data_IF_658396367495
#
_entry.id   IF_658396367495
#
_cell.length_a   1.000
_cell.length_b   1.000
_cell.length_c   1.000
_cell.angle_alpha   90.00
_cell.angle_beta   90.00
_cell.angle_gamma   90.00
#
_symmetry.space_group_name_H-M   'P 1'
#
loop_
_entity.id
_entity.type
_entity.pdbx_description
1 polymer ?
#
# COMPACT_ATOMS: atom_id res chain seq x y z
N UNK A 1 -15.59 16.54 -18.03
CA UNK A 1 -14.45 16.07 -17.38
C UNK A 1 -13.77 16.60 -16.33
N UNK A 2 -13.28 16.23 -15.20
CA UNK A 2 -12.60 16.99 -14.68
C UNK A 2 -10.71 17.22 -14.54
N UNK A 3 -10.47 18.44 -14.55
CA UNK A 3 -9.28 17.94 -15.21
C UNK A 3 -8.20 17.23 -13.97
N UNK A 4 -7.27 16.40 -14.39
CA UNK A 4 -6.75 15.50 -13.35
C UNK A 4 -5.95 15.93 -12.10
N UNK A 5 -5.23 17.05 -12.45
CA UNK A 5 -4.52 18.07 -11.52
C UNK A 5 -5.34 18.58 -10.80
N UNK A 6 -6.41 19.57 -10.83
CA UNK A 6 -7.38 19.78 -9.83
C UNK A 6 -8.00 18.56 -9.27
N UNK A 7 -8.35 17.59 -9.81
CA UNK A 7 -9.30 16.32 -9.23
C UNK A 7 -7.74 15.75 -8.07
N UNK A 8 -6.76 15.79 -8.12
CA UNK A 8 -6.01 15.35 -7.74
C UNK A 8 -5.38 16.87 -6.43
N UNK A 9 -5.56 17.74 -6.77
CA UNK A 9 -4.80 18.82 -5.86
C UNK A 9 -6.39 18.88 -4.56
N UNK A 10 -7.56 18.88 -5.33
CA UNK A 10 -8.55 18.78 -4.16
C UNK A 10 -8.84 17.72 -3.36
N UNK A 11 -8.24 16.16 -3.64
CA UNK A 11 -8.11 15.33 -3.04
C UNK A 11 -7.14 15.52 -2.06
N UNK A 12 -5.73 16.14 -2.04
CA UNK A 12 -4.71 16.29 -1.55
C UNK A 12 -4.87 17.20 -0.24
N UNK A 13 -6.13 17.84 -0.45
CA UNK A 13 -6.64 18.76 1.11
C UNK A 13 -7.32 18.28 2.12
N UNK A 14 -7.47 16.83 1.60
CA UNK A 14 -7.53 16.08 2.87
C UNK A 14 -6.69 14.80 3.23
N UNK A 15 -6.06 15.05 4.57
CA UNK A 15 -4.65 14.63 5.23
C UNK A 15 -5.33 13.35 5.63
N UNK A 16 -3.93 12.74 5.19
CA UNK A 16 -4.04 11.07 5.80
C UNK A 16 -2.58 10.50 6.81
N UNK A 17 -2.84 9.19 6.70
CA UNK A 17 -1.69 8.62 7.01
C UNK A 17 -0.90 8.00 5.84
N UNK A 18 0.39 7.62 6.12
CA UNK A 18 0.87 6.68 5.10
C UNK A 18 0.94 4.91 5.83
N UNK A 19 0.89 4.48 4.68
CA UNK A 19 0.91 3.33 4.91
C UNK A 19 1.73 2.01 4.01
N UNK A 20 2.41 1.43 3.84
CA UNK A 20 2.93 0.31 3.11
C UNK A 20 2.02 -0.92 3.49
N UNK A 21 1.36 -1.27 2.07
CA UNK A 21 0.47 -2.44 2.25
C UNK A 21 1.35 -3.44 1.35
N UNK A 22 1.35 -4.55 1.93
CA UNK A 22 2.41 -5.85 1.60
C UNK A 22 1.43 -7.13 1.26
N UNK A 23 2.04 -7.91 0.37
CA UNK A 23 1.44 -9.02 -0.08
C UNK A 23 2.64 -10.20 0.17
N UNK A 24 2.19 -11.72 0.42
CA UNK A 24 3.32 -12.84 -0.46
C UNK A 24 3.89 -12.49 -1.87
N UNK A 25 4.95 -12.87 -1.71
CA UNK A 25 5.34 -12.75 -3.59
C UNK A 25 5.38 -14.07 -3.82
N UNK A 26 6.42 -14.29 -5.34
CA UNK A 26 6.26 -15.13 -6.32
C UNK A 26 7.49 -16.34 -5.75
N UNK A 27 7.78 -16.31 -4.34
CA UNK A 27 9.13 -17.05 -3.79
C UNK A 27 10.22 -15.99 -4.32
N UNK A 28 9.73 -14.55 -4.10
CA UNK A 28 11.22 -14.22 -4.70
C UNK A 28 11.81 -13.13 -3.31
N UNK A 29 10.44 -12.96 -2.09
CA UNK A 29 10.08 -12.62 -1.23
C UNK A 29 8.95 -11.74 -1.26
N UNK A 30 7.89 -10.72 -0.16
CA UNK A 30 7.17 -10.22 -0.43
C UNK A 30 7.10 -9.08 -0.92
N UNK A 31 5.77 -8.58 -1.66
CA UNK A 31 5.74 -7.61 -1.95
C UNK A 31 5.20 -6.36 -1.48
N UNK A 32 5.77 -4.88 -1.35
CA UNK A 32 4.93 -3.82 -0.93
C UNK A 32 4.34 -2.73 -1.75
N UNK A 33 3.70 -1.68 -1.32
CA UNK A 33 3.41 -0.54 -2.42
C UNK A 33 2.77 0.29 -0.98
N UNK A 34 3.17 1.45 -1.39
CA UNK A 34 3.06 3.17 -0.42
C UNK A 34 1.46 3.20 -0.96
N UNK A 35 0.49 3.23 -0.12
CA UNK A 35 -0.74 3.63 0.05
C UNK A 35 -0.83 4.33 0.94
N UNK A 36 -1.65 5.97 0.87
CA UNK A 36 -2.80 7.07 1.35
C UNK A 36 -3.99 6.65 1.47
N UNK A 37 -4.46 6.20 0.83
CA UNK A 37 -5.90 5.68 0.68
C UNK A 37 -6.36 3.79 1.07
N UNK A 38 -5.76 4.31 2.99
CA UNK A 38 -6.39 3.37 3.65
C UNK A 38 -7.66 3.90 4.74
N UNK A 39 -8.27 3.29 4.65
CA UNK A 39 -9.37 3.54 5.77
C UNK A 39 -9.95 2.19 6.53
N UNK A 40 -10.17 2.80 7.82
CA UNK A 40 -11.38 1.80 8.50
C UNK A 40 -12.57 1.91 8.34
N UNK A 41 -13.29 0.56 8.23
CA UNK A 41 -14.30 0.04 7.05
C UNK A 41 -15.54 -0.18 8.47
N UNK A 42 -15.02 -1.44 9.50
CA UNK A 42 -15.89 -1.65 10.27
C UNK A 42 -15.09 -2.35 11.09
N UNK A 43 -15.73 -2.07 12.75
CA UNK A 43 -15.47 -3.08 14.03
C UNK A 43 -15.86 -4.05 14.40
N UNK A 44 -17.44 -4.53 14.03
CA UNK A 44 -17.32 -5.96 13.92
C UNK A 44 -18.37 -6.38 12.86
N UNK A 45 -17.64 -7.04 11.69
CA UNK A 45 -16.37 -7.75 12.20
C UNK A 45 -15.32 -6.65 11.35
N UNK A 46 -14.31 -6.79 12.51
CA UNK A 46 -13.03 -5.93 11.83
C UNK A 46 -12.38 -6.33 10.30
N UNK A 47 -13.32 -5.09 9.61
CA UNK A 47 -12.68 -4.11 8.52
C UNK A 47 -11.77 -3.41 8.35
N UNK A 48 -11.42 -3.68 7.02
CA UNK A 48 -10.52 -2.20 6.77
C UNK A 48 -10.65 -2.67 4.97
N UNK A 49 -10.21 -1.08 4.54
CA UNK A 49 -10.12 -1.32 3.25
C UNK A 49 -8.72 -0.14 2.76
N UNK A 50 -8.58 -0.60 1.43
CA UNK A 50 -7.04 0.00 0.60
C UNK A 50 -7.31 -0.03 -0.94
N UNK A 51 -6.89 1.52 -1.49
CA UNK A 51 -7.13 1.20 -2.81
C UNK A 51 -5.40 1.27 -3.48
N UNK A 52 -5.93 0.02 -4.34
CA UNK A 52 -4.52 -0.10 -5.53
C UNK A 52 -4.99 0.66 -6.54
N UNK A 53 -3.51 0.86 -7.34
CA UNK A 53 -3.97 1.36 -8.99
C UNK A 53 -3.83 -0.25 -9.91
N UNK A 54 -4.77 -0.10 -10.41
CA UNK A 54 -4.76 -1.22 -11.30
C UNK A 54 -3.47 -1.42 -12.46
N UNK A 55 -2.80 -0.42 -12.76
CA UNK A 55 -1.39 0.01 -13.03
C UNK A 55 -0.13 -0.88 -11.97
N UNK A 56 -0.22 -1.26 -10.75
CA UNK A 56 0.68 -1.74 -9.88
C UNK A 56 1.16 -3.11 -10.30
N UNK A 57 2.70 -2.97 -10.55
CA UNK A 57 3.01 -4.61 -11.20
C UNK A 57 3.00 -5.53 -10.16
N UNK A 58 2.70 -5.10 -9.13
CA UNK A 58 2.52 -6.52 -7.72
C UNK A 58 0.94 -6.88 -7.81
N UNK A 59 0.08 -6.54 -8.46
CA UNK A 59 -1.21 -6.53 -8.27
C UNK A 59 -1.72 -7.79 -8.22
N UNK A 60 -1.45 -8.75 -9.05
CA UNK A 60 -1.63 -10.14 -8.97
C UNK A 60 -1.64 -10.67 -7.91
N UNK A 61 -0.27 -10.49 -7.11
CA UNK A 61 0.19 -10.90 -5.41
C UNK A 61 -1.54 -10.24 -4.84
N UNK A 62 -1.69 -9.51 -4.63
CA UNK A 62 -2.46 -8.92 -3.89
C UNK A 62 -4.27 -9.66 -4.43
N UNK A 63 -4.26 -10.26 -5.38
CA UNK A 63 -5.29 -11.12 -6.07
C UNK A 63 -5.55 -12.15 -5.71
N UNK A 64 -4.34 -12.56 -5.35
CA UNK A 64 -4.42 -14.34 -5.26
C UNK A 64 -5.39 -15.05 -4.34
N UNK A 65 -5.89 -15.65 -4.86
CA UNK A 65 -7.51 -16.14 -3.53
C UNK A 65 -6.63 -16.86 -2.59
N UNK A 66 -6.65 -16.64 -1.45
CA UNK A 66 -6.23 -16.92 -0.24
C UNK A 66 -5.48 -16.20 0.50
N UNK A 67 -4.60 -15.62 -0.78
CA UNK A 67 -3.38 -14.52 0.19
C UNK A 67 -3.95 -13.31 1.18
N UNK A 68 -3.63 -13.56 1.86
CA UNK A 68 -3.76 -12.24 2.83
C UNK A 68 -2.87 -11.24 2.87
N UNK A 69 -3.26 -10.05 2.99
CA UNK A 69 -2.45 -9.04 2.92
C UNK A 69 -2.35 -8.60 4.58
N UNK A 70 -0.80 -7.51 4.50
CA UNK A 70 -0.70 -6.83 5.90
C UNK A 70 -0.61 -5.05 5.28
N UNK A 71 -1.16 -4.25 6.65
CA UNK A 71 -0.88 -3.08 6.40
C UNK A 71 0.35 -2.23 7.49
N UNK A 72 1.10 -1.58 6.90
CA UNK A 72 2.38 -1.11 7.96
C UNK A 72 2.13 0.03 8.10
N UNK A 73 1.87 0.69 8.85
CA UNK A 73 1.37 2.09 9.35
C UNK A 73 3.02 3.04 9.39
N UNK A 74 2.82 3.81 8.82
CA UNK A 74 4.01 4.17 9.02
C UNK A 74 4.08 5.58 9.86
N UNK A 75 5.49 5.51 10.93
CA UNK A 75 5.79 6.98 11.98
C UNK A 75 6.44 7.87 10.74
N UNK A 76 6.36 8.88 11.43
CA UNK A 76 6.49 10.34 10.56
C UNK A 76 8.35 10.38 10.18
N UNK A 77 9.11 9.69 10.89
CA UNK A 77 10.30 9.92 10.32
C UNK A 77 10.72 8.41 9.15
N UNK A 78 9.49 7.56 9.29
CA UNK A 78 9.90 6.32 8.24
C UNK A 78 9.73 7.29 6.42
N UNK A 79 9.60 8.73 6.58
CA UNK A 79 9.80 9.29 5.02
C UNK A 79 10.15 8.45 3.79
N UNK A 80 11.77 7.82 4.17
CA UNK A 80 12.69 6.97 3.23
C UNK A 80 11.65 5.76 2.84
N UNK A 81 10.76 5.39 3.56
CA UNK A 81 10.41 3.65 3.47
C UNK A 81 9.22 4.25 2.16
N UNK A 82 8.57 5.93 2.50
CA UNK A 82 7.75 5.90 1.98
C UNK A 82 7.92 5.70 0.45
N UNK A 83 9.00 6.12 0.45
CA UNK A 83 9.81 6.88 -1.19
C UNK A 83 10.21 5.51 -1.66
N UNK A 84 10.66 4.77 -0.78
CA UNK A 84 11.44 3.67 -1.52
C UNK A 84 10.22 2.89 -2.14
N UNK A 85 9.03 2.51 -1.19
CA UNK A 85 7.87 1.66 -1.86
C UNK A 85 6.87 2.64 -3.03
N UNK A 86 6.92 3.62 -3.09
CA UNK A 86 6.38 4.49 -3.37
C UNK A 86 6.98 4.67 -5.63
N UNK A 87 5.63 4.16 -6.26
CA UNK A 87 6.09 4.37 -7.55
C UNK A 87 5.84 3.35 -8.60
N UNK A 88 5.79 3.02 -9.38
CA UNK A 88 5.40 1.59 -10.65
C UNK A 88 6.33 0.96 -10.91
N UNK A 89 7.49 1.21 -10.51
CA UNK A 89 8.64 -0.09 -10.50
C UNK A 89 9.08 -0.53 -9.44
N UNK A 90 9.57 -1.97 -9.46
CA UNK A 90 9.85 -2.87 -8.16
C UNK A 90 9.49 -2.84 -6.89
N UNK A 91 8.23 -3.57 -6.28
CA UNK A 91 7.55 -3.59 -5.76
C UNK A 91 8.15 -4.93 -4.28
N UNK A 92 10.28 -4.71 -4.52
CA UNK A 92 10.53 -5.81 -3.49
C UNK A 92 10.77 -5.23 -2.57
N UNK A 93 11.20 -5.65 -1.38
CA UNK A 93 11.19 -5.26 -0.26
C UNK A 93 12.51 -4.07 0.19
N UNK A 94 13.33 -3.60 -0.79
CA UNK A 94 14.53 -3.15 -0.73
C UNK A 94 15.15 -3.60 -0.06
N UNK A 95 15.24 -4.63 0.64
CA UNK A 95 16.44 -4.65 1.67
C UNK A 95 15.86 -4.81 3.42
N UNK A 96 14.47 -4.37 3.71
CA UNK A 96 14.14 -3.78 4.68
C UNK A 96 13.60 -4.97 5.48
N UNK A 97 14.52 -4.88 6.95
CA UNK A 97 13.61 -5.99 7.84
C UNK A 97 12.46 -6.00 7.28
N UNK A 98 11.78 -7.11 7.72
CA UNK A 98 10.66 -7.57 7.69
C UNK A 98 10.44 -8.75 8.59
N UNK A 99 8.54 -9.30 9.15
CA UNK A 99 8.26 -10.32 9.93
C UNK A 99 7.00 -10.74 8.98
N UNK A 100 7.54 -12.44 8.87
CA UNK A 100 6.61 -12.91 8.17
C UNK A 100 5.30 -13.59 8.86
N UNK A 101 4.28 -13.61 8.32
CA UNK A 101 3.08 -14.22 9.18
C UNK A 101 2.81 -13.59 10.26
N UNK A 102 2.39 -12.56 10.23
CA UNK A 102 1.90 -11.90 11.43
C UNK A 102 0.06 -12.11 11.09
#
# INVERSE_FOLDING_TARGET
>A
MVDPTAYRNALACFASGVTIVTAAGDGRGPVGVTVSAFCSLSLDPPLILVCLDNRTGCLAQFQETGAGFAVNVLAADQWALSDAFAGPQTFDMHGCAYVAGA
#
